data_IF_297697412632
#
_entry.id   IF_297697412632
#
_cell.length_a   1.000
_cell.length_b   1.000
_cell.length_c   1.000
_cell.angle_alpha   90.00
_cell.angle_beta   90.00
_cell.angle_gamma   90.00
#
_symmetry.space_group_name_H-M   'P 1'
#
loop_
_entity.id
_entity.type
_entity.pdbx_description
1 polymer ?
#
# COMPACT_ATOMS: atom_id res chain seq x y z
N UNK A 1 -32.76 -3.51 12.88
CA UNK A 1 -31.98 -4.41 11.74
C UNK A 1 -32.77 -3.42 10.54
N UNK A 2 -31.72 -2.84 9.02
CA UNK A 2 -32.18 -2.52 8.06
C UNK A 2 -31.50 -2.88 7.27
N UNK A 3 -32.16 -3.45 5.77
CA UNK A 3 -31.41 -4.34 4.80
C UNK A 3 -31.05 -3.09 3.63
N UNK A 4 -29.82 -3.00 3.36
CA UNK A 4 -29.43 -2.65 2.39
C UNK A 4 -28.89 -3.54 0.93
N UNK A 5 -29.61 -3.46 0.02
CA UNK A 5 -29.42 -3.93 -0.89
C UNK A 5 -28.52 -3.26 -2.22
N UNK A 6 -27.54 -3.35 -2.75
CA UNK A 6 -26.35 -2.80 -3.76
C UNK A 6 -26.29 -4.08 -4.62
N UNK A 7 -26.08 -3.36 -5.92
CA UNK A 7 -25.43 -4.63 -7.16
C UNK A 7 -24.14 -4.54 -6.95
N UNK A 8 -23.13 -5.30 -7.42
CA UNK A 8 -21.91 -5.42 -7.67
C UNK A 8 -21.78 -6.82 -8.33
N UNK A 9 -20.43 -6.85 -8.93
CA UNK A 9 -19.88 -7.98 -9.50
C UNK A 9 -19.78 -9.18 -8.35
N UNK A 10 -19.81 -10.39 -9.00
CA UNK A 10 -20.03 -11.24 -8.16
C UNK A 10 -18.30 -11.35 -8.25
N UNK A 11 -17.56 -11.38 -8.66
CA UNK A 11 -15.89 -11.82 -8.71
C UNK A 11 -15.40 -10.71 -7.95
N UNK A 12 -16.14 -9.09 -7.79
CA UNK A 12 -15.73 -8.21 -6.94
C UNK A 12 -15.82 -8.57 -5.65
N UNK A 13 -17.38 -8.52 -5.79
CA UNK A 13 -17.64 -9.20 -4.09
C UNK A 13 -16.62 -10.26 -3.59
N UNK A 14 -16.25 -11.36 -4.74
CA UNK A 14 -15.63 -12.42 -3.92
C UNK A 14 -14.22 -12.31 -3.38
N UNK A 15 -13.66 -11.23 -4.41
CA UNK A 15 -12.23 -10.47 -4.14
C UNK A 15 -12.43 -9.81 -3.09
N UNK A 16 -13.46 -8.69 -2.51
CA UNK A 16 -13.48 -8.07 -1.16
C UNK A 16 -13.63 -9.04 0.10
N UNK A 17 -14.35 -9.99 -0.30
CA UNK A 17 -15.20 -10.46 1.06
C UNK A 17 -13.69 -11.25 1.46
N UNK A 18 -12.98 -12.03 0.62
CA UNK A 18 -11.51 -12.64 1.07
C UNK A 18 -10.62 -11.76 1.50
N UNK A 19 -10.65 -10.68 0.60
CA UNK A 19 -9.35 -9.36 1.40
C UNK A 19 -9.91 -9.00 2.69
N UNK A 20 -11.07 -8.96 3.04
CA UNK A 20 -11.32 -8.73 4.35
C UNK A 20 -11.60 -9.26 5.10
N UNK A 21 -11.79 -10.57 5.30
CA UNK A 21 -11.76 -11.98 5.49
C UNK A 21 -10.03 -12.21 6.29
N UNK A 22 -9.52 -12.03 5.52
CA UNK A 22 -7.67 -12.21 5.46
C UNK A 22 -7.37 -10.68 6.46
N UNK A 23 -7.94 -10.09 6.66
CA UNK A 23 -8.00 -9.04 7.54
C UNK A 23 -8.88 -9.22 9.03
N UNK A 24 -9.28 -10.40 9.25
CA UNK A 24 -9.77 -10.75 10.40
C UNK A 24 -11.66 -9.73 10.46
N UNK A 25 -12.08 -9.54 9.46
CA UNK A 25 -13.34 -8.31 8.65
C UNK A 25 -14.39 -8.97 8.59
N UNK A 26 -15.90 -9.27 8.66
CA UNK A 26 -16.44 -9.69 7.52
C UNK A 26 -16.40 -8.23 6.44
N UNK A 27 -17.30 -8.73 5.11
CA UNK A 27 -17.24 -7.25 4.15
C UNK A 27 -18.49 -6.47 4.74
N UNK A 28 -19.49 -6.90 5.64
CA UNK A 28 -20.57 -6.09 5.96
C UNK A 28 -20.28 -4.92 7.17
N UNK A 29 -19.11 -5.62 7.63
CA UNK A 29 -18.08 -5.09 8.65
C UNK A 29 -17.64 -3.57 8.24
N UNK A 30 -17.03 -3.78 7.39
CA UNK A 30 -16.06 -2.99 6.34
C UNK A 30 -17.04 -2.32 5.76
N UNK A 31 -18.16 -1.93 5.18
CA UNK A 31 -19.84 -1.45 4.86
C UNK A 31 -19.88 -0.49 5.99
N UNK A 32 -19.99 -1.03 6.90
CA UNK A 32 -20.54 -0.43 7.75
C UNK A 32 -19.26 0.67 9.00
N UNK A 33 -18.16 0.12 8.36
CA UNK A 33 -16.95 1.05 8.40
C UNK A 33 -17.08 2.16 7.56
N UNK A 34 -17.33 2.03 6.40
CA UNK A 34 -16.94 2.78 5.17
C UNK A 34 -18.33 4.19 5.32
N UNK A 35 -19.33 3.72 6.05
CA UNK A 35 -20.35 4.64 6.07
C UNK A 35 -20.21 5.33 7.57
N UNK A 36 -19.80 4.76 8.43
CA UNK A 36 -19.54 5.45 9.84
C UNK A 36 -18.04 6.89 8.95
N UNK A 37 -17.41 6.83 8.50
CA UNK A 37 -16.26 7.23 8.34
C UNK A 37 -16.84 8.29 7.34
N UNK A 38 -17.50 8.15 6.44
CA UNK A 38 -17.91 9.25 5.34
C UNK A 38 -18.88 10.20 6.15
N UNK A 39 -19.56 9.61 7.41
CA UNK A 39 -21.08 10.31 8.01
C UNK A 39 -19.96 11.29 8.62
N UNK A 40 -18.87 10.74 9.61
CA UNK A 40 -17.96 11.81 10.39
C UNK A 40 -16.91 12.77 9.60
N UNK A 41 -16.60 12.26 8.56
CA UNK A 41 -15.68 13.50 7.69
C UNK A 41 -16.50 13.80 7.03
N UNK A 42 -17.87 13.84 6.91
CA UNK A 42 -18.44 14.47 5.24
C UNK A 42 -17.93 14.74 4.15
N UNK A 43 -16.74 13.55 3.86
CA UNK A 43 -16.87 13.10 2.25
C UNK A 43 -16.41 11.63 2.34
N UNK A 44 -15.92 11.84 1.14
CA UNK A 44 -15.82 10.13 0.92
C UNK A 44 -14.57 9.50 1.38
N UNK A 45 -14.53 8.45 2.05
CA UNK A 45 -13.16 8.09 3.01
C UNK A 45 -12.30 7.56 2.45
N UNK A 46 -12.53 7.36 1.02
CA UNK A 46 -11.18 7.39 0.45
C UNK A 46 -11.08 8.89 -1.13
N UNK A 47 -10.49 9.42 -1.39
CA UNK A 47 -10.19 10.37 -2.56
C UNK A 47 -9.66 9.40 -3.77
N UNK A 48 -10.86 9.42 -4.84
CA UNK A 48 -10.74 8.83 -6.06
C UNK A 48 -9.96 9.66 -6.78
N UNK A 49 -8.83 8.67 -7.58
CA UNK A 49 -7.76 9.07 -8.18
C UNK A 49 -7.57 8.47 -9.37
N UNK A 50 -7.83 8.61 -10.44
CA UNK A 50 -7.62 8.31 -11.47
C UNK A 50 -6.12 8.02 -11.77
N UNK A 51 -5.33 8.38 -11.58
CA UNK A 51 -3.62 8.16 -11.33
C UNK A 51 -3.33 7.83 -9.95
N UNK A 52 -2.44 6.74 -9.91
CA UNK A 52 -1.86 6.35 -8.86
C UNK A 52 -1.49 7.75 -8.22
N UNK A 53 -1.81 7.77 -6.73
CA UNK A 53 -2.17 8.65 -6.13
C UNK A 53 -0.31 8.98 -5.56
N UNK A 54 0.92 9.46 -6.13
CA UNK A 54 1.93 10.10 -5.98
C UNK A 54 1.84 10.71 -5.32
N UNK A 55 2.56 10.51 -3.75
CA UNK A 55 2.33 11.22 -2.38
C UNK A 55 2.88 12.73 -3.18
N UNK A 56 3.33 13.66 -1.76
CA UNK A 56 3.27 15.09 -2.74
C UNK A 56 4.92 15.11 -2.50
N UNK A 57 5.38 16.20 -3.37
CA UNK A 57 6.72 15.94 -3.85
C UNK A 57 7.25 15.96 -2.29
N UNK A 58 8.50 15.09 -1.25
CA UNK A 58 9.29 15.41 -0.35
C UNK A 58 8.58 14.28 0.59
N UNK A 59 7.54 14.06 0.37
CA UNK A 59 6.72 12.70 1.47
C UNK A 59 7.31 11.85 1.75
N UNK A 60 7.69 11.66 3.12
CA UNK A 60 8.65 10.88 4.22
C UNK A 60 7.75 9.49 4.89
N UNK A 61 7.92 8.28 4.31
CA UNK A 61 7.47 7.21 4.32
C UNK A 61 7.53 6.68 6.05
N UNK A 62 6.96 5.87 6.58
CA UNK A 62 7.10 5.32 8.64
C UNK A 62 8.40 4.80 8.50
N UNK A 63 9.28 3.85 6.98
CA UNK A 63 9.92 3.20 6.72
C UNK A 63 11.39 4.22 6.50
N UNK A 64 11.32 5.52 6.24
CA UNK A 64 12.36 6.77 6.07
C UNK A 64 12.17 6.83 4.50
N UNK A 65 11.50 6.42 3.84
CA UNK A 65 11.47 6.14 2.54
C UNK A 65 11.06 8.01 1.79
N UNK A 66 11.88 8.56 1.19
CA UNK A 66 10.91 10.18 0.51
C UNK A 66 10.90 10.03 -0.75
N UNK A 67 10.22 10.46 -1.63
CA UNK A 67 9.54 10.49 -2.44
C UNK A 67 9.76 11.75 -3.15
N UNK A 68 10.37 11.82 -4.06
CA UNK A 68 11.36 13.16 -4.89
C UNK A 68 10.82 13.17 -5.81
N UNK A 69 9.34 13.36 -6.30
CA UNK A 69 8.76 13.51 -7.76
C UNK A 69 8.87 12.65 -8.73
N UNK A 70 8.67 12.50 -9.91
CA UNK A 70 8.52 11.76 -11.19
C UNK A 70 9.37 12.14 -12.03
N UNK A 71 10.43 11.16 -12.85
CA UNK A 71 11.16 11.47 -13.94
C UNK A 71 10.94 11.93 -15.39
N UNK A 72 11.16 12.42 -16.32
CA UNK A 72 10.48 12.89 -17.44
C UNK A 72 9.88 11.65 -18.23
N UNK A 73 9.68 10.24 -17.73
CA UNK A 73 9.10 9.54 -18.04
C UNK A 73 8.31 9.00 -16.66
N UNK A 74 7.73 9.29 -16.21
CA UNK A 74 6.86 9.64 -15.08
C UNK A 74 6.82 8.66 -14.53
N UNK A 75 7.82 7.84 -14.27
CA UNK A 75 8.30 7.02 -12.94
C UNK A 75 8.71 7.48 -11.94
N UNK A 76 8.19 7.27 -10.81
CA UNK A 76 8.71 8.18 -9.81
C UNK A 76 9.78 7.56 -8.87
N UNK A 77 10.24 9.21 -8.53
CA UNK A 77 11.78 8.81 -8.07
C UNK A 77 11.11 8.32 -6.25
N UNK A 78 12.34 7.94 -5.84
CA UNK A 78 12.43 7.70 -4.46
C UNK A 78 14.20 7.45 -3.77
N UNK A 79 14.03 8.23 -2.48
CA UNK A 79 15.45 7.96 -1.86
C UNK A 79 14.90 7.32 -0.90
N UNK A 80 15.99 6.25 -0.59
CA UNK A 80 15.68 5.28 0.37
C UNK A 80 16.93 5.32 1.19
N UNK A 81 16.75 5.45 2.58
CA UNK A 81 17.84 5.22 3.32
C UNK A 81 19.02 4.53 3.86
N UNK A 82 20.11 4.48 4.05
CA UNK A 82 20.82 3.66 3.95
C UNK A 82 20.72 2.48 4.75
N UNK A 83 20.08 2.73 5.37
CA UNK A 83 19.60 1.21 6.38
C UNK A 83 19.04 0.58 5.86
N UNK A 84 18.60 0.76 4.83
CA UNK A 84 17.46 0.22 3.71
C UNK A 84 18.16 -0.56 3.04
N UNK A 85 19.36 0.16 2.12
CA UNK A 85 20.41 -0.80 1.36
C UNK A 85 21.02 -1.49 2.26
N UNK A 86 20.94 -3.07 1.86
CA UNK A 86 22.02 -4.04 2.26
C UNK A 86 22.73 -4.42 1.42
N UNK A 87 24.10 -2.89 1.28
CA UNK A 87 25.47 -3.56 0.55
C UNK A 87 25.85 -4.90 1.04
N UNK A 88 25.65 -5.95 0.32
CA UNK A 88 26.11 -6.84 0.41
C UNK A 88 27.62 -7.14 1.11
N UNK A 89 28.59 -7.94 1.85
CA UNK A 89 29.68 -7.74 2.42
C UNK A 89 30.14 -8.31 1.36
N UNK A 90 31.61 -7.82 0.94
CA UNK A 90 32.26 -8.47 -0.23
C UNK A 90 33.77 -8.96 -0.11
N UNK A 91 33.61 -10.06 -0.44
CA UNK A 91 35.42 -10.65 -0.06
C UNK A 91 36.38 -10.05 -0.75
N UNK A 92 37.80 -10.35 -0.46
CA UNK A 92 38.78 -9.89 -0.93
C UNK A 92 38.99 -9.85 -2.79
N UNK A 93 38.53 -10.94 -3.25
CA UNK A 93 38.18 -11.16 -4.91
C UNK A 93 36.55 -10.22 -5.50
N UNK A 94 36.60 -9.47 -4.33
CA UNK A 94 35.30 -8.68 -4.85
C UNK A 94 33.44 -9.32 -5.19
N UNK A 95 33.64 -10.87 -5.25
CA UNK A 95 32.39 -11.42 -4.76
C UNK A 95 31.29 -11.30 -3.71
N UNK A 96 30.27 -10.81 -3.81
CA UNK A 96 29.34 -10.70 -3.14
C UNK A 96 28.99 -12.21 -1.92
N UNK A 97 29.59 -11.52 -0.75
CA UNK A 97 29.02 -12.81 0.41
C UNK A 97 27.94 -12.23 0.76
N UNK A 98 26.96 -13.43 0.25
CA UNK A 98 25.63 -13.28 0.52
C UNK A 98 25.25 -13.32 1.82
N UNK A 99 24.25 -12.68 2.72
CA UNK A 99 23.81 -12.61 4.02
C UNK A 99 23.48 -14.57 4.51
N UNK A 100 23.88 -15.36 5.44
CA UNK A 100 23.64 -16.62 5.60
C UNK A 100 21.74 -16.98 5.96
N UNK A 101 21.73 -15.86 6.21
CA UNK A 101 20.04 -15.68 5.77
C UNK A 101 19.53 -15.97 4.83
N UNK A 102 19.84 -16.11 3.22
CA UNK A 102 18.92 -16.11 2.52
C UNK A 102 19.70 -17.27 1.48
N UNK A 103 20.75 -18.14 2.06
CA UNK A 103 20.61 -19.57 1.92
C UNK A 103 19.86 -20.86 2.18
N UNK A 104 18.28 -20.25 2.76
CA UNK A 104 17.29 -21.82 2.77
C UNK A 104 17.25 -22.29 1.45
#
# INVERSE_FOLDING_TARGET
MVTSTYRVDADLKAQAAALYESMGMSLNTAINVFLRQSVKEQRMPFTPSAAPALPAADARSSNGVVYRGTDDRGYPIIEIPDSMVLIPKTDEDGTPILPQIWKQ
#
